data_IF_349431680552
#
_entry.id   IF_349431680552
#
_cell.length_a   1.000
_cell.length_b   1.000
_cell.length_c   1.000
_cell.angle_alpha   90.00
_cell.angle_beta   90.00
_cell.angle_gamma   90.00
#
_symmetry.space_group_name_H-M   'P 1'
#
loop_
_entity.id
_entity.type
_entity.pdbx_description
1 polymer ?
#
# COMPACT_ATOMS: atom_id res chain seq x y z
N UNK A 1 32.04 -33.82 2.95
CA UNK A 1 30.96 -33.66 3.57
C UNK A 1 29.79 -32.80 2.92
N UNK A 2 29.76 -31.65 2.87
CA UNK A 2 28.57 -30.61 2.92
C UNK A 2 28.66 -30.90 1.17
N UNK A 3 29.20 -30.68 0.22
CA UNK A 3 29.72 -31.53 -1.39
C UNK A 3 28.48 -32.81 -1.38
N UNK A 4 29.07 -33.61 -1.23
CA UNK A 4 28.16 -34.86 -1.00
C UNK A 4 26.91 -35.18 -0.58
N UNK A 5 26.51 -34.08 0.48
CA UNK A 5 24.87 -33.70 1.49
C UNK A 5 24.55 -32.95 -0.21
N UNK A 6 24.95 -32.00 -0.72
CA UNK A 6 24.47 -30.93 -1.70
C UNK A 6 24.08 -32.04 -3.30
N UNK A 7 24.82 -32.52 -3.57
CA UNK A 7 24.25 -33.76 -4.46
C UNK A 7 23.71 -34.52 -4.63
N UNK A 8 23.67 -35.28 -3.31
CA UNK A 8 22.74 -36.24 -3.07
C UNK A 8 20.89 -35.77 -2.77
N UNK A 9 20.92 -34.53 -2.41
CA UNK A 9 19.87 -33.65 -1.69
C UNK A 9 19.18 -33.58 -3.43
N UNK A 10 20.17 -33.05 -3.91
CA UNK A 10 19.37 -32.76 -5.75
C UNK A 10 19.03 -33.97 -6.42
N UNK A 11 19.74 -34.91 -6.19
CA UNK A 11 19.01 -36.01 -6.73
C UNK A 11 18.01 -37.06 -6.06
N UNK A 12 18.00 -36.57 -4.61
CA UNK A 12 16.68 -36.69 -4.39
C UNK A 12 15.47 -35.93 -4.35
N UNK A 13 15.80 -34.58 -4.72
CA UNK A 13 14.65 -33.47 -5.05
C UNK A 13 14.03 -33.69 -6.75
N UNK A 14 15.03 -34.43 -7.37
CA UNK A 14 14.74 -34.75 -8.89
C UNK A 14 13.91 -36.04 -8.70
N UNK A 15 14.17 -36.85 -7.60
CA UNK A 15 13.08 -37.98 -7.75
C UNK A 15 11.82 -37.67 -6.91
N UNK A 16 11.88 -37.01 -6.40
CA UNK A 16 10.58 -36.86 -5.20
C UNK A 16 10.02 -35.62 -5.33
N UNK A 17 10.39 -34.73 -5.92
CA UNK A 17 10.12 -33.44 -5.99
C UNK A 17 9.93 -33.05 -5.29
N UNK A 18 8.89 -31.05 -4.90
CA UNK A 18 9.27 -30.77 -3.96
C UNK A 18 9.92 -29.39 -3.72
N UNK A 19 10.77 -29.15 -4.77
CA UNK A 19 11.32 -27.52 -4.91
C UNK A 19 10.89 -26.39 -4.57
N UNK A 20 9.61 -26.42 -5.12
CA UNK A 20 8.71 -25.53 -4.73
C UNK A 20 8.35 -25.22 -3.67
N UNK A 21 8.45 -25.95 -2.37
CA UNK A 21 8.02 -25.68 -1.39
C UNK A 21 9.46 -25.16 0.19
N UNK A 22 10.88 -25.61 -0.85
CA UNK A 22 11.97 -25.17 -0.15
C UNK A 22 12.30 -23.78 -0.36
N UNK A 23 11.23 -23.15 -1.31
CA UNK A 23 11.59 -22.05 -1.67
C UNK A 23 10.94 -20.93 -0.74
N UNK A 24 11.29 -20.71 0.42
CA UNK A 24 10.74 -20.16 1.85
C UNK A 24 9.79 -18.76 1.12
N UNK A 25 8.76 -18.71 1.50
CA UNK A 25 7.71 -17.95 1.54
C UNK A 25 8.88 -16.23 2.12
N UNK A 26 8.49 -15.68 1.08
CA UNK A 26 9.41 -13.92 1.58
C UNK A 26 9.00 -13.84 3.29
N UNK A 27 10.27 -13.38 3.64
CA UNK A 27 9.97 -13.42 5.01
C UNK A 27 9.39 -12.45 5.53
N UNK A 28 9.12 -11.21 4.70
CA UNK A 28 7.94 -10.33 5.03
C UNK A 28 6.79 -11.09 5.05
N UNK A 29 6.22 -11.93 4.56
CA UNK A 29 5.09 -12.52 4.69
C UNK A 29 4.95 -13.82 5.75
N UNK A 30 6.08 -14.22 6.16
CA UNK A 30 6.27 -14.90 7.34
C UNK A 30 5.98 -14.26 9.08
N UNK A 31 7.08 -13.05 9.04
CA UNK A 31 6.97 -12.23 10.35
C UNK A 31 5.75 -11.81 10.87
N UNK A 32 4.50 -11.53 9.69
CA UNK A 32 3.00 -10.53 9.64
C UNK A 32 3.16 -8.71 10.30
N UNK A 33 4.88 -8.83 10.39
CA UNK A 33 4.95 -7.56 11.21
C UNK A 33 5.96 -6.68 9.91
N UNK A 34 5.48 -5.54 9.22
CA UNK A 34 5.94 -4.71 8.40
C UNK A 34 7.19 -3.61 8.92
N UNK A 35 7.98 -4.17 10.08
CA UNK A 35 8.77 -3.17 11.01
C UNK A 35 10.42 -2.81 10.11
N UNK A 36 10.41 -2.67 8.79
CA UNK A 36 11.72 -2.31 7.89
C UNK A 36 12.57 -1.20 8.68
N UNK A 37 13.14 -1.32 9.20
CA UNK A 37 14.15 -0.12 9.61
C UNK A 37 14.87 0.62 8.50
N UNK A 38 14.75 1.46 8.27
CA UNK A 38 15.02 2.64 6.77
C UNK A 38 15.72 3.93 7.52
N UNK A 39 17.01 3.50 7.14
CA UNK A 39 17.82 5.10 7.30
C UNK A 39 18.13 6.07 6.41
N UNK A 40 17.15 7.43 6.56
CA UNK A 40 17.61 8.24 5.49
C UNK A 40 18.93 9.13 5.79
N UNK A 41 19.40 9.42 4.77
CA UNK A 41 20.56 10.55 4.64
C UNK A 41 19.90 11.91 5.32
N UNK A 42 20.57 12.99 5.68
CA UNK A 42 20.28 14.25 5.71
C UNK A 42 19.19 14.83 4.45
N UNK A 43 20.26 14.05 2.73
CA UNK A 43 19.90 14.96 1.83
C UNK A 43 18.64 13.62 1.31
N UNK A 44 17.88 12.94 2.56
CA UNK A 44 16.50 12.51 1.70
C UNK A 44 16.66 11.07 1.22
N UNK A 45 17.93 10.31 0.69
CA UNK A 45 18.26 9.48 -0.06
C UNK A 45 18.66 8.17 1.08
N UNK A 46 17.65 6.95 0.95
CA UNK A 46 18.30 5.79 1.80
C UNK A 46 19.43 5.22 1.69
N UNK A 47 19.77 5.03 3.30
CA UNK A 47 21.50 4.57 3.28
C UNK A 47 21.18 2.96 3.73
N UNK A 48 19.96 2.70 4.13
CA UNK A 48 19.94 1.63 5.34
C UNK A 48 18.82 1.17 4.75
N UNK A 49 18.28 -0.26 4.10
CA UNK A 49 16.80 -0.68 3.95
C UNK A 49 16.60 -0.57 2.51
N UNK A 50 15.51 -1.65 1.67
CA UNK A 50 15.44 -1.48 1.07
C UNK A 50 14.51 0.28 0.43
N UNK A 51 14.94 0.74 -0.89
CA UNK A 51 14.33 1.83 -1.95
C UNK A 51 12.96 1.71 -1.43
N UNK A 52 12.13 2.63 -1.66
CA UNK A 52 10.93 2.68 -1.38
C UNK A 52 10.50 2.43 -2.92
N UNK A 53 9.41 1.29 -3.73
CA UNK A 53 9.19 1.18 -5.16
C UNK A 53 8.90 2.18 -5.73
N UNK A 54 9.10 2.78 -6.84
CA UNK A 54 8.01 3.88 -7.40
C UNK A 54 6.91 3.15 -7.13
N UNK A 55 5.90 4.50 -6.93
CA UNK A 55 4.88 3.83 -6.25
C UNK A 55 3.87 4.34 -8.45
N UNK A 56 3.48 3.48 -8.75
CA UNK A 56 2.66 3.36 -10.23
C UNK A 56 1.21 3.39 -9.72
N UNK A 57 1.10 4.32 -11.08
CA UNK A 57 -0.19 4.75 -10.84
C UNK A 57 -1.52 3.58 -11.03
N UNK A 58 -2.59 3.94 -10.85
CA UNK A 58 -3.32 2.85 -10.79
C UNK A 58 -3.82 1.99 -12.34
N UNK A 59 -3.18 2.39 -13.48
CA UNK A 59 -2.97 2.07 -14.68
C UNK A 59 -2.31 1.47 -14.56
N UNK A 60 -2.15 0.26 -15.86
CA UNK A 60 -0.69 -0.05 -16.41
C UNK A 60 -0.23 0.86 -17.48
N UNK A 61 0.60 1.77 -16.89
CA UNK A 61 1.65 2.22 -18.00
C UNK A 61 2.68 1.45 -18.74
N UNK A 62 3.06 1.59 -19.19
CA UNK A 62 4.42 0.79 -20.84
C UNK A 62 3.90 -0.02 -20.72
N UNK A 63 2.43 -0.63 -21.51
CA UNK A 63 2.06 -1.30 -21.96
C UNK A 63 1.66 -1.03 -23.94
N UNK A 64 2.90 -1.27 -24.48
CA UNK A 64 2.97 -0.96 -25.62
C UNK A 64 2.45 -2.43 -26.72
N UNK A 65 0.97 -2.28 -27.34
CA UNK A 65 0.16 -2.77 -27.66
C UNK A 65 1.47 -3.39 -29.09
N UNK A 66 1.18 -4.75 -29.93
CA UNK A 66 2.10 -5.06 -31.34
C UNK A 66 3.47 -4.70 -30.98
N UNK A 67 4.61 -5.17 -30.04
CA UNK A 67 6.01 -5.07 -30.01
C UNK A 67 6.34 -3.23 -30.52
N UNK A 68 5.72 -2.43 -30.29
CA UNK A 68 6.43 -0.74 -30.21
C UNK A 68 6.84 -0.56 -29.13
N UNK A 69 7.84 0.29 -29.24
CA UNK A 69 8.37 0.85 -27.82
C UNK A 69 7.80 2.38 -27.44
N UNK A 70 6.93 2.56 -28.21
CA UNK A 70 5.97 4.05 -28.31
C UNK A 70 4.71 3.85 -28.19
N UNK A 71 3.89 5.07 -27.83
CA UNK A 71 2.67 5.14 -27.59
C UNK A 71 2.03 5.62 -29.01
N UNK A 72 1.00 5.57 -29.65
CA UNK A 72 0.39 5.35 -30.73
C UNK A 72 -0.07 7.22 -30.33
N UNK A 73 0.47 8.42 -31.32
CA UNK A 73 0.11 9.96 -31.45
C UNK A 73 2.00 10.29 -30.53
N UNK A 74 2.30 9.07 -30.28
CA UNK A 74 3.89 9.74 -30.37
C UNK A 74 4.68 10.46 -31.38
N UNK A 75 4.10 10.45 -32.67
CA UNK A 75 4.53 10.84 -33.75
C UNK A 75 4.06 11.34 -34.90
N UNK A 76 3.74 12.67 -35.42
CA UNK A 76 3.41 13.37 -36.43
C UNK A 76 3.69 13.98 -37.45
N UNK A 77 3.96 13.48 -38.59
CA UNK A 77 3.89 14.13 -39.84
C UNK A 77 2.36 13.95 -40.78
N UNK A 78 2.60 15.09 -41.74
CA UNK A 78 1.74 16.10 -42.99
C UNK A 78 0.06 15.30 -42.03
N UNK A 79 -0.29 15.85 -41.30
CA UNK A 79 -1.60 15.60 -40.45
C UNK A 79 -1.98 14.37 -40.46
N UNK A 80 -1.01 13.50 -40.18
CA UNK A 80 -1.31 12.08 -39.17
C UNK A 80 -0.43 11.92 -38.11
N UNK A 81 -1.40 10.90 -37.48
CA UNK A 81 -0.75 11.02 -36.16
C UNK A 81 -0.10 8.98 -36.73
N UNK A 82 1.04 8.68 -35.76
CA UNK A 82 1.66 7.83 -35.94
C UNK A 82 2.31 7.14 -34.68
N UNK A 83 3.20 6.14 -34.58
CA UNK A 83 4.57 5.43 -33.51
C UNK A 83 5.42 6.07 -33.85
N UNK A 84 6.22 6.36 -33.26
CA UNK A 84 7.64 7.21 -33.05
C UNK A 84 8.76 6.43 -33.60
N UNK A 85 8.48 5.27 -32.84
CA UNK A 85 9.07 3.42 -32.95
C UNK A 85 9.71 3.22 -34.25
N UNK A 86 8.32 3.34 -35.48
CA UNK A 86 7.95 2.88 -36.82
C UNK A 86 7.93 4.05 -37.66
N UNK A 87 7.53 5.07 -37.33
CA UNK A 87 6.79 6.14 -38.01
C UNK A 87 5.64 5.39 -38.83
N UNK A 88 4.72 4.29 -38.62
CA UNK A 88 4.00 3.82 -39.02
C UNK A 88 2.51 4.62 -38.73
N UNK A 89 1.96 5.29 -39.35
CA UNK A 89 0.51 5.67 -39.22
C UNK A 89 -0.73 4.53 -38.76
N UNK A 90 -0.46 3.82 -39.12
CA UNK A 90 -1.75 2.47 -38.84
C UNK A 90 -2.20 2.27 -37.16
N UNK A 91 -2.69 2.55 -36.94
CA UNK A 91 -2.54 2.17 -35.39
C UNK A 91 -2.84 0.86 -35.19
N UNK A 92 -2.52 -0.03 -34.12
CA UNK A 92 -2.27 -1.34 -33.92
C UNK A 92 -1.24 -2.40 -35.20
N UNK A 93 -0.60 -1.88 -35.96
CA UNK A 93 -0.10 -2.39 -36.94
C UNK A 93 1.68 -3.29 -35.82
N UNK A 94 1.74 -4.35 -36.95
CA UNK A 94 3.14 -4.73 -36.08
C UNK A 94 4.46 -3.76 -36.08
N UNK A 95 5.39 -3.49 -35.30
CA UNK A 95 6.13 -2.87 -35.39
C UNK A 95 7.42 -3.66 -36.37
N UNK A 96 7.81 -2.68 -37.14
CA UNK A 96 8.83 -2.68 -38.29
C UNK A 96 10.60 -2.45 -38.13
N UNK A 97 10.21 -2.39 -36.06
CA UNK A 97 11.39 -1.35 -35.63
C UNK A 97 12.18 -0.63 -36.54
N UNK A 98 13.79 -0.63 -36.54
CA UNK A 98 14.45 0.71 -37.59
C UNK A 98 14.23 0.18 -38.84
N UNK A 99 13.89 -0.79 -39.37
CA UNK A 99 13.66 -0.85 -40.55
C UNK A 99 12.69 0.26 -41.38
N UNK A 100 11.69 0.98 -40.82
CA UNK A 100 10.30 1.64 -40.47
C UNK A 100 11.01 3.07 -40.77
N UNK A 101 12.01 3.19 -40.37
CA UNK A 101 12.81 4.42 -40.27
C UNK A 101 13.52 4.17 -41.66
N UNK A 102 14.42 3.74 -42.00
CA UNK A 102 15.21 3.46 -43.07
C UNK A 102 14.26 2.94 -44.60
N UNK A 103 13.03 2.95 -44.34
CA UNK A 103 12.32 2.83 -45.55
C UNK A 103 11.88 4.25 -45.69
N UNK A 104 11.53 4.98 -44.71
CA UNK A 104 10.80 6.56 -44.82
C UNK A 104 11.93 7.21 -45.27
N UNK A 105 13.02 7.06 -44.53
CA UNK A 105 14.56 8.17 -45.34
C UNK A 105 14.92 7.62 -46.67
N UNK A 106 14.31 6.49 -47.15
CA UNK A 106 15.02 6.12 -48.66
C UNK A 106 13.90 6.64 -49.19
N UNK A 107 12.81 6.53 -48.64
CA UNK A 107 11.21 7.46 -49.68
C UNK A 107 11.51 8.99 -49.62
N UNK A 108 11.48 9.08 -48.54
CA UNK A 108 12.30 10.96 -48.30
C UNK A 108 13.50 11.39 -49.70
N UNK A 109 14.20 10.56 -49.92
CA UNK A 109 15.10 10.79 -50.98
C UNK A 109 15.03 10.82 -52.27
N UNK A 110 13.20 9.68 -52.59
CA UNK A 110 12.69 9.77 -54.01
C UNK A 110 11.95 10.41 -54.21
N UNK A 111 10.92 11.10 -52.88
CA UNK A 111 9.78 12.13 -53.38
C UNK A 111 10.06 13.49 -53.62
N UNK A 112 11.78 13.80 -53.53
CA UNK A 112 11.76 15.13 -53.87
C UNK A 112 11.89 15.25 -55.20
N UNK A 113 11.79 14.81 -56.08
CA UNK A 113 12.45 14.83 -57.44
C UNK A 113 10.91 15.02 -58.35
N UNK A 114 9.43 14.78 -57.92
CA UNK A 114 8.06 14.50 -58.38
C UNK A 114 7.16 15.54 -57.81
N UNK A 115 7.73 16.75 -57.88
CA UNK A 115 6.77 17.81 -57.91
C UNK A 115 7.10 18.82 -59.10
N UNK A 116 6.49 18.72 -60.19
CA UNK A 116 5.91 19.59 -61.10
C UNK A 116 5.04 18.56 -62.24
N UNK A 117 3.66 18.84 -62.26
CA UNK A 117 2.80 18.78 -63.27
C UNK A 117 2.01 17.51 -63.45
N UNK A 118 0.62 17.50 -62.97
CA UNK A 118 -0.29 18.07 -64.27
C UNK A 118 -1.56 17.49 -63.58
N UNK A 119 -2.11 19.08 -63.99
CA UNK A 119 -3.70 19.59 -63.79
C UNK A 119 -4.73 19.32 -65.14
N UNK A 120 -5.06 18.48 -64.66
CA UNK A 120 -6.13 17.82 -66.30
C UNK A 120 -7.55 17.39 -65.30
N UNK A 121 -8.44 18.06 -65.07
CA UNK A 121 -10.09 18.14 -65.02
C UNK A 121 -10.46 16.78 -65.16
N UNK A 122 -11.29 16.27 -64.44
CA UNK A 122 -12.33 15.75 -65.18
C UNK A 122 -13.63 15.35 -63.67
N UNK A 123 -14.62 16.45 -63.79
CA UNK A 123 -16.28 16.57 -63.35
C UNK A 123 -16.42 15.65 -62.59
N UNK A 124 -17.23 15.29 -61.24
CA UNK A 124 -18.15 15.62 -60.50
C UNK A 124 -19.86 16.44 -60.67
N UNK A 125 -20.70 16.34 -61.12
CA UNK A 125 -21.92 16.83 -61.07
C UNK A 125 -22.54 16.49 -59.50
N UNK A 126 -22.85 17.45 -58.55
CA UNK A 126 -23.94 17.39 -57.77
C UNK A 126 -23.90 16.68 -56.95
N UNK A 127 -24.43 17.26 -55.09
CA UNK A 127 -25.02 17.73 -54.84
C UNK A 127 -24.88 18.81 -53.19
N UNK A 128 -26.08 19.26 -53.46
CA UNK A 128 -26.45 20.67 -52.31
C UNK A 128 -26.25 20.56 -51.01
N UNK A 129 -25.63 20.83 -49.75
CA UNK A 129 -26.20 22.06 -49.38
C UNK A 129 -25.25 22.98 -48.77
N UNK A 130 -25.82 24.09 -48.80
CA UNK A 130 -24.79 25.29 -48.14
C UNK A 130 -25.06 25.74 -46.72
N UNK A 131 -24.02 26.33 -46.33
CA UNK A 131 -23.86 27.10 -44.95
C UNK A 131 -24.93 28.34 -45.57
N UNK A 132 -25.42 28.80 -43.59
CA UNK A 132 -26.04 30.21 -43.60
C UNK A 132 -25.48 30.18 -42.06
N UNK A 133 -24.55 32.01 -42.41
CA UNK A 133 -24.16 32.44 -41.39
C UNK A 133 -25.36 33.17 -40.60
N UNK A 134 -25.32 33.37 -39.74
CA UNK A 134 -25.46 34.76 -39.08
C UNK A 134 -25.43 35.35 -37.52
N UNK A 135 -24.49 36.67 -37.45
CA UNK A 135 -24.15 37.19 -36.40
C UNK A 135 -25.38 37.53 -35.17
N UNK A 136 -24.36 38.61 -33.86
CA UNK A 136 -25.23 39.04 -32.92
C UNK A 136 -25.82 38.44 -31.61
N UNK A 137 -25.04 38.23 -30.86
CA UNK A 137 -25.21 39.10 -29.20
C UNK A 137 -26.10 39.12 -28.28
N UNK A 138 -26.05 38.41 -26.95
CA UNK A 138 -26.34 38.96 -25.96
C UNK A 138 -25.99 38.21 -24.86
N UNK A 139 -25.37 38.98 -23.85
CA UNK A 139 -24.66 39.13 -22.48
C UNK A 139 -24.83 38.35 -21.61
N UNK A 140 -23.80 37.66 -20.31
CA UNK A 140 -23.90 38.16 -18.93
C UNK A 140 -22.77 38.26 -18.51
N UNK A 141 -21.89 38.64 -17.81
CA UNK A 141 -21.57 39.32 -16.30
C UNK A 141 -21.50 38.28 -15.64
N UNK A 142 -20.41 37.94 -14.97
CA UNK A 142 -19.67 38.87 -13.82
C UNK A 142 -18.66 38.69 -13.48
N UNK A 143 -18.18 39.78 -13.22
CA UNK A 143 -16.69 39.99 -12.17
C UNK A 143 -15.68 39.23 -11.61
N UNK A 144 -14.37 39.52 -11.82
CA UNK A 144 -14.08 40.90 -11.06
C UNK A 144 -11.98 40.85 -11.68
N UNK A 145 -12.21 42.13 -11.34
CA UNK A 145 -10.70 42.81 -11.81
C UNK A 145 -9.52 43.05 -10.53
N UNK A 146 -8.67 42.81 -11.19
CA UNK A 146 -7.09 43.12 -10.29
C UNK A 146 -6.91 44.25 -9.96
N UNK A 147 -5.57 44.31 -8.92
CA UNK A 147 -4.70 45.43 -9.03
C UNK A 147 -4.68 46.26 -7.63
N UNK A 148 -4.13 46.13 -6.70
CA UNK A 148 -3.05 47.01 -5.82
C UNK A 148 -2.57 48.09 -6.63
N UNK A 149 -2.64 48.97 -5.52
CA UNK A 149 -1.60 50.20 -4.29
C UNK A 149 -1.49 51.44 -5.34
N UNK A 150 -1.44 52.32 -4.69
CA UNK A 150 -0.34 53.59 -4.21
C UNK A 150 -1.20 54.82 -3.09
N UNK A 151 -0.62 54.48 -1.96
CA UNK A 151 0.69 55.12 -1.34
C UNK A 151 0.36 57.33 -0.88
N UNK A 152 0.93 57.42 0.36
CA UNK A 152 1.63 58.51 0.70
C UNK A 152 0.38 59.53 1.68
N UNK A 153 1.30 59.75 2.68
CA UNK A 153 1.83 60.89 4.12
C UNK A 153 0.62 61.70 4.32
N UNK A 154 0.03 62.19 5.17
CA UNK A 154 0.76 63.14 6.52
C UNK A 154 -0.34 63.59 7.76
N UNK A 155 -0.02 63.60 8.77
CA UNK A 155 -0.27 64.38 9.79
C UNK A 155 -0.13 64.12 11.71
N UNK A 156 0.40 65.39 11.81
CA UNK A 156 1.80 65.31 13.07
C UNK A 156 0.95 65.18 14.63
N UNK A 157 0.08 64.97 15.03
CA UNK A 157 -0.77 65.63 16.45
C UNK A 157 -1.32 64.25 16.93
N UNK A 158 -1.12 62.56 16.27
CA UNK A 158 -1.68 61.90 17.05
C UNK A 158 -0.47 60.98 17.21
N UNK A 159 0.86 61.23 17.66
CA UNK A 159 2.09 60.36 17.78
C UNK A 159 1.74 60.12 19.48
N UNK A 160 1.40 60.70 20.26
CA UNK A 160 0.93 60.20 21.52
C UNK A 160 0.40 58.81 21.70
N UNK A 161 -0.84 59.35 20.88
CA UNK A 161 -1.89 57.83 20.89
C UNK A 161 -1.23 56.56 20.54
N UNK A 162 -0.37 57.27 19.57
CA UNK A 162 0.31 55.93 19.00
C UNK A 162 1.27 55.64 19.74
N UNK A 163 1.83 56.28 20.16
CA UNK A 163 3.13 55.42 21.30
C UNK A 163 2.39 54.82 22.06
N UNK A 164 1.13 54.84 22.71
CA UNK A 164 0.69 54.27 23.73
C UNK A 164 -0.11 52.94 23.41
N UNK A 165 -0.66 52.88 22.02
CA UNK A 165 -1.36 52.04 21.23
C UNK A 165 0.08 51.00 20.94
N UNK A 166 1.51 51.44 20.80
CA UNK A 166 2.68 50.49 20.39
C UNK A 166 2.86 49.99 21.77
N UNK A 167 3.10 50.81 22.98
CA UNK A 167 3.69 49.92 24.18
C UNK A 167 2.43 49.13 24.67
N UNK A 168 1.34 49.30 24.43
CA UNK A 168 0.24 48.17 24.83
C UNK A 168 0.35 46.79 23.91
N UNK A 169 0.58 47.14 22.40
CA UNK A 169 0.91 45.78 22.01
C UNK A 169 2.43 45.36 22.15
N UNK A 170 3.49 45.83 22.85
CA UNK A 170 4.50 45.80 23.79
C UNK A 170 4.51 44.15 24.46
N UNK A 171 3.68 45.29 25.04
CA UNK A 171 3.42 44.65 26.60
C UNK A 171 2.66 42.93 26.29
N UNK A 172 1.56 43.09 25.13
CA UNK A 172 0.79 42.09 24.95
C UNK A 172 1.77 40.67 24.34
N UNK A 173 2.93 41.63 23.45
CA UNK A 173 3.66 40.83 23.04
C UNK A 173 4.73 40.10 23.96
N UNK A 174 4.69 40.96 24.87
CA UNK A 174 5.68 40.33 26.23
C UNK A 174 5.15 39.17 27.20
N UNK A 175 3.59 39.38 27.42
CA UNK A 175 2.76 38.62 28.33
C UNK A 175 2.99 36.92 27.10
N UNK A 176 2.56 37.35 25.81
CA UNK A 176 2.63 36.05 25.02
C UNK A 176 3.88 34.93 25.10
N UNK A 177 5.49 36.16 25.07
CA UNK A 177 6.57 35.31 25.18
C UNK A 177 6.38 34.64 26.47
N UNK A 178 6.38 35.63 27.58
CA UNK A 178 6.40 34.65 29.18
C UNK A 178 5.55 33.59 29.06
N UNK A 179 3.99 33.17 28.47
CA UNK A 179 3.41 31.92 28.02
C UNK A 179 4.27 31.19 27.21
N UNK A 180 4.75 31.28 26.43
CA UNK A 180 5.60 30.22 25.44
C UNK A 180 6.66 29.94 26.87
N UNK A 181 7.21 31.05 26.89
CA UNK A 181 8.45 30.12 28.10
C UNK A 181 8.19 29.24 29.19
N UNK A 182 6.85 29.81 29.50
CA UNK A 182 6.02 28.70 30.42
C UNK A 182 5.76 27.46 30.33
N UNK A 183 5.58 27.09 29.45
CA UNK A 183 4.86 25.86 28.16
C UNK A 183 6.12 25.15 28.24
N UNK A 184 7.15 25.90 27.58
CA UNK A 184 8.48 25.15 27.23
C UNK A 184 8.96 24.80 28.46
N UNK A 185 9.34 25.33 29.62
CA UNK A 185 9.78 24.78 31.30
C UNK A 185 8.77 23.61 31.89
N UNK A 186 7.33 23.52 31.63
CA UNK A 186 6.48 22.68 32.22
C UNK A 186 6.69 21.32 31.15
N UNK A 187 6.98 21.51 29.69
CA UNK A 187 7.51 20.41 29.06
C UNK A 187 8.28 19.86 29.35
N UNK A 188 9.58 20.28 30.00
CA UNK A 188 10.82 20.24 30.55
C UNK A 188 10.39 19.21 31.69
N UNK A 189 9.73 19.64 32.76
CA UNK A 189 9.62 19.30 34.24
C UNK A 189 8.84 17.85 33.59
N UNK A 190 7.88 17.71 32.78
CA UNK A 190 7.08 16.19 32.25
C UNK A 190 8.14 15.50 31.43
N UNK A 191 8.91 15.81 30.93
CA UNK A 191 9.98 14.95 30.05
C UNK A 191 11.27 14.69 31.21
N UNK A 192 11.45 15.45 31.89
CA UNK A 192 12.06 14.57 33.21
C UNK A 192 11.88 13.57 34.13
N UNK A 193 10.08 14.29 34.36
CA UNK A 193 9.54 12.71 34.89
C UNK A 193 9.40 11.43 34.51
N UNK A 194 8.99 11.77 33.29
CA UNK A 194 8.84 10.82 32.27
C UNK A 194 10.09 10.13 31.99
N UNK A 195 11.75 11.20 32.41
CA UNK A 195 12.76 10.11 32.06
C UNK A 195 13.06 9.75 33.56
N UNK A 196 12.62 9.83 34.82
CA UNK A 196 12.76 9.10 35.91
C UNK A 196 12.13 8.22 36.28
N UNK A 197 11.05 7.80 34.98
CA UNK A 197 10.24 6.43 35.44
C UNK A 197 10.90 5.24 34.05
N UNK A 198 12.24 5.70 33.65
CA UNK A 198 12.45 5.01 32.44
C UNK A 198 13.87 4.21 32.99
N UNK A 199 12.86 2.47 33.37
CA UNK A 199 14.18 1.85 34.23
C UNK A 199 15.50 1.98 33.21
N UNK A 200 16.44 2.16 33.78
CA UNK A 200 18.01 2.41 33.24
C UNK A 200 18.14 0.56 32.89
N UNK A 201 17.93 0.28 31.65
CA UNK A 201 18.50 -0.60 31.05
C UNK A 201 20.23 -0.66 30.87
N UNK A 202 20.68 -0.82 32.18
CA UNK A 202 21.94 -0.91 31.81
C UNK A 202 22.38 -2.17 30.95
N UNK A 203 23.47 -1.41 29.85
CA UNK A 203 24.43 -2.26 29.02
C UNK A 203 25.25 -2.88 29.82
N UNK A 204 25.65 -4.29 29.87
CA UNK A 204 26.37 -4.98 30.75
C UNK A 204 28.02 -4.62 29.71
N UNK A 205 28.62 -4.13 30.33
CA UNK A 205 30.17 -4.27 30.64
C UNK A 205 30.58 -3.60 32.37
N UNK A 206 31.66 -5.09 32.25
CA UNK A 206 32.23 -4.81 33.38
C UNK A 206 32.73 -3.55 34.52
N UNK A 207 32.81 -3.39 35.90
CA UNK A 207 33.36 -2.75 36.96
C UNK A 207 33.32 -2.75 38.07
N UNK A 208 33.50 -3.84 38.78
CA UNK A 208 33.69 -3.11 40.08
C UNK A 208 32.93 -2.39 41.54
N UNK A 209 31.94 -2.75 42.51
CA UNK A 209 32.24 -2.16 43.62
C UNK A 209 30.71 -1.37 43.82
N UNK A 210 30.21 -1.70 45.52
CA UNK A 210 29.44 -1.24 46.13
C UNK A 210 28.29 -0.75 46.37
N UNK A 211 27.51 -1.75 47.10
CA UNK A 211 26.98 -1.13 47.98
C UNK A 211 25.44 -0.46 47.71
N UNK A 212 24.29 -0.88 47.71
CA UNK A 212 23.14 -1.05 48.81
C UNK A 212 22.37 -1.69 48.89
N UNK A 213 21.88 -2.22 50.00
CA UNK A 213 21.13 -2.63 50.64
C UNK A 213 19.03 -2.25 50.04
N UNK A 214 17.90 -3.70 50.66
CA UNK A 214 17.16 -3.56 49.98
C UNK A 214 15.99 -3.02 48.80
N UNK A 215 16.67 -4.28 47.62
CA UNK A 215 15.65 -4.84 46.70
C UNK A 215 15.21 -5.92 46.60
N UNK A 216 15.47 -6.89 47.07
CA UNK A 216 15.07 -8.80 47.30
C UNK A 216 14.19 -8.75 46.93
N UNK A 217 13.03 -8.10 48.06
CA UNK A 217 12.08 -8.70 47.91
C UNK A 217 10.96 -8.17 47.23
N UNK A 218 11.14 -7.24 46.34
CA UNK A 218 10.30 -7.01 45.08
C UNK A 218 10.39 -7.76 44.13
N UNK A 219 11.40 -8.12 43.48
CA UNK A 219 11.77 -8.69 42.45
C UNK A 219 11.75 -10.28 42.30
N UNK A 220 11.53 -10.78 43.88
CA UNK A 220 11.30 -12.22 44.05
C UNK A 220 9.51 -12.26 44.17
N UNK A 221 9.09 -11.28 44.45
CA UNK A 221 7.36 -11.27 44.31
C UNK A 221 7.09 -11.38 42.63
N UNK A 222 7.57 -9.93 42.14
CA UNK A 222 7.46 -10.09 40.60
C UNK A 222 7.61 -11.62 40.02
N UNK A 223 8.48 -12.03 40.42
CA UNK A 223 8.65 -13.54 39.76
C UNK A 223 8.40 -14.61 39.93
N UNK A 224 7.41 -14.82 41.03
CA UNK A 224 6.67 -15.41 41.85
C UNK A 224 4.87 -15.45 41.14
N UNK A 225 4.67 -13.95 41.06
CA UNK A 225 3.14 -13.39 40.37
C UNK A 225 3.33 -14.04 38.75
N UNK A 226 4.46 -13.72 38.29
CA UNK A 226 5.15 -14.30 36.62
C UNK A 226 5.12 -15.93 36.59
N UNK A 227 5.11 -16.84 37.32
CA UNK A 227 5.29 -17.90 37.72
C UNK A 227 3.89 -18.59 37.57
N UNK A 228 3.07 -17.92 38.62
CA UNK A 228 1.95 -18.21 38.74
C UNK A 228 0.71 -17.78 37.90
N UNK A 229 1.16 -16.47 36.93
CA UNK A 229 0.20 -16.47 35.42
C UNK A 229 0.73 -17.19 34.67
N UNK A 230 1.81 -17.95 34.42
CA UNK A 230 2.33 -18.94 33.32
C UNK A 230 1.64 -20.36 33.99
N UNK A 231 1.66 -20.63 35.01
CA UNK A 231 0.63 -21.66 35.41
C UNK A 231 -0.37 -21.66 35.14
N UNK A 232 -1.41 -20.63 35.59
CA UNK A 232 -2.77 -19.91 34.52
C UNK A 232 -3.09 -20.45 33.31
N UNK A 233 -2.30 -19.88 32.94
CA UNK A 233 -2.13 -19.89 31.57
C UNK A 233 -1.80 -21.66 30.91
N UNK A 234 -0.73 -22.25 31.43
CA UNK A 234 -0.68 -23.41 30.77
C UNK A 234 -2.45 -24.31 31.07
N UNK A 235 -2.40 -24.17 32.35
CA UNK A 235 -3.61 -24.87 32.67
C UNK A 235 -4.83 -24.50 32.11
N UNK A 236 -5.56 -23.44 31.52
CA UNK A 236 -6.42 -22.28 30.52
C UNK A 236 -5.89 -23.09 29.19
N UNK A 237 -4.99 -23.38 29.04
CA UNK A 237 -4.80 -24.30 27.33
C UNK A 237 -4.76 -26.03 27.25
N UNK A 238 -4.62 -26.30 28.42
CA UNK A 238 -5.21 -27.82 28.78
C UNK A 238 -6.09 -27.83 28.73
N UNK A 239 -7.12 -27.49 29.57
CA UNK A 239 -8.33 -27.63 29.65
C UNK A 239 -9.11 -27.11 28.16
N UNK A 240 -8.43 -25.93 27.24
CA UNK A 240 -9.00 -25.92 25.90
C UNK A 240 -8.93 -26.92 24.98
N UNK A 241 -7.71 -27.57 25.18
CA UNK A 241 -7.30 -28.47 24.67
C UNK A 241 -8.28 -30.25 24.91
N UNK A 242 -8.53 -30.85 25.95
CA UNK A 242 -9.43 -30.88 26.59
C UNK A 242 -10.85 -31.03 25.74
N UNK A 243 -11.35 -29.66 26.05
CA UNK A 243 -12.54 -29.28 25.50
C UNK A 243 -13.33 -29.52 23.98
N UNK A 244 -11.82 -29.47 23.44
CA UNK A 244 -11.97 -29.26 21.59
C UNK A 244 -11.55 -30.98 21.52
N UNK A 245 -11.31 -31.77 21.91
CA UNK A 245 -11.10 -32.84 21.99
C UNK A 245 -12.57 -33.65 22.27
N UNK A 246 -13.16 -32.67 23.32
CA UNK A 246 -14.54 -33.44 23.52
C UNK A 246 -15.80 -33.08 22.43
N UNK A 247 -15.45 -31.96 21.85
CA UNK A 247 -16.52 -31.57 20.57
C UNK A 247 -15.78 -32.10 19.13
N UNK A 248 -14.63 -32.23 19.11
CA UNK A 248 -14.25 -33.35 18.21
C UNK A 248 -14.55 -34.69 18.26
N UNK A 249 -14.55 -35.32 19.40
CA UNK A 249 -15.31 -36.66 19.10
C UNK A 249 -16.84 -36.70 19.44
N UNK A 250 -17.49 -35.91 19.55
CA UNK A 250 -18.74 -35.51 19.43
C UNK A 250 -19.33 -35.42 18.26
N UNK A 251 -18.38 -34.72 17.50
CA UNK A 251 -18.95 -34.23 15.83
C UNK A 251 -18.41 -35.40 14.93
N UNK A 252 -17.11 -36.10 15.74
CA UNK A 252 -17.38 -37.44 15.02
C UNK A 252 -18.12 -38.44 14.98
N UNK A 253 -18.88 -38.96 15.87
CA UNK A 253 -19.71 -39.15 16.74
C UNK A 253 -21.25 -39.14 15.66
N UNK A 254 -21.42 -37.79 15.81
CA UNK A 254 -22.38 -37.23 15.20
C UNK A 254 -22.63 -37.63 13.91
N UNK A 255 -21.13 -37.66 12.75
CA UNK A 255 -20.73 -37.76 11.69
C UNK A 255 -21.19 -39.18 11.38
N UNK A 256 -20.58 -40.03 12.22
CA UNK A 256 -20.75 -41.70 12.51
C UNK A 256 -22.33 -41.80 12.15
N UNK A 257 -23.12 -41.30 13.24
CA UNK A 257 -24.12 -41.46 13.31
C UNK A 257 -25.39 -41.28 11.72
N UNK A 258 -24.82 -39.69 11.48
CA UNK A 258 -25.35 -39.64 10.28
C UNK A 258 -24.86 -40.57 9.04
N UNK A 259 -23.76 -41.16 9.29
CA UNK A 259 -23.17 -42.31 7.84
C UNK A 259 -23.82 -43.47 8.34
N UNK A 260 -24.33 -43.91 9.31
CA UNK A 260 -24.47 -45.53 9.72
C UNK A 260 -26.49 -44.96 9.16
N UNK A 261 -26.89 -43.82 9.69
CA UNK A 261 -28.14 -43.22 8.88
C UNK A 261 -28.83 -43.99 7.58
N UNK A 262 -27.83 -43.18 6.72
CA UNK A 262 -27.79 -42.72 5.19
C UNK A 262 -27.29 -44.17 4.81
N UNK A 263 -26.79 -45.48 5.42
CA UNK A 263 -26.84 -46.40 5.09
C UNK A 263 -27.93 -47.34 5.03
N UNK A 264 -28.24 -47.41 6.06
CA UNK A 264 -29.61 -47.59 6.65
C UNK A 264 -30.57 -47.46 5.58
N UNK A 265 -30.83 -46.13 5.26
CA UNK A 265 -32.01 -45.43 4.60
C UNK A 265 -31.81 -46.35 3.17
N UNK A 266 -30.90 -46.54 2.23
CA UNK A 266 -30.20 -47.36 1.54
C UNK A 266 -30.67 -48.98 1.66
N UNK A 267 -31.10 -49.61 2.44
CA UNK A 267 -31.01 -50.58 2.56
C UNK A 267 -32.30 -51.19 3.19
N UNK A 268 -32.99 -50.53 3.48
CA UNK A 268 -34.83 -50.65 4.08
C UNK A 268 -36.13 -50.33 3.36
N UNK A 269 -36.42 -50.18 2.31
CA UNK A 269 -37.84 -50.27 2.16
C UNK A 269 -38.41 -50.97 2.38
N UNK A 270 -38.62 -51.79 3.65
CA UNK A 270 -39.41 -53.09 3.98
C UNK A 270 -40.05 -53.02 5.63
N UNK A 271 -39.72 -52.35 6.57
CA UNK A 271 -40.05 -52.04 7.54
C UNK A 271 -40.35 -50.92 8.27
N UNK A 272 -41.39 -50.41 8.87
CA UNK A 272 -42.07 -49.23 8.98
C UNK A 272 -42.24 -48.95 10.82
N UNK A 273 -41.52 -50.11 11.28
CA UNK A 273 -41.60 -50.24 13.03
C UNK A 273 -39.97 -49.91 13.43
N UNK A 274 -38.45 -50.25 12.43
CA UNK A 274 -37.62 -49.79 12.65
C UNK A 274 -37.38 -48.18 12.37
N UNK A 275 -37.87 -47.87 11.74
CA UNK A 275 -37.56 -46.26 11.54
C UNK A 275 -38.23 -45.27 12.74
N UNK A 276 -39.53 -45.99 13.39
CA UNK A 276 -39.63 -45.31 14.61
C UNK A 276 -38.80 -45.12 15.87
N UNK A 277 -38.04 -46.45 15.89
CA UNK A 277 -36.56 -46.48 17.28
C UNK A 277 -35.63 -45.56 16.70
N UNK A 278 -35.30 -45.40 15.32
CA UNK A 278 -34.49 -44.82 14.79
C UNK A 278 -34.50 -43.06 15.47
N UNK A 279 -35.35 -42.49 14.99
CA UNK A 279 -35.39 -41.52 15.56
C UNK A 279 -36.31 -41.01 16.58
N UNK A 280 -36.44 -41.86 17.61
CA UNK A 280 -36.80 -41.29 19.17
C UNK A 280 -34.92 -41.39 19.78
N UNK A 281 -34.05 -42.47 19.11
CA UNK A 281 -32.80 -42.43 19.50
C UNK A 281 -32.09 -40.99 19.21
N UNK A 282 -32.49 -40.65 17.90
CA UNK A 282 -31.63 -39.09 17.31
C UNK A 282 -32.29 -37.90 18.34
N UNK A 283 -33.64 -38.05 18.77
CA UNK A 283 -34.05 -36.93 19.34
C UNK A 283 -33.81 -36.78 20.94
N UNK A 284 -33.15 -38.06 21.13
CA UNK A 284 -32.22 -38.11 22.52
C UNK A 284 -31.11 -37.49 22.38
N UNK A 285 -30.61 -37.57 21.47
CA UNK A 285 -29.32 -37.52 21.21
C UNK A 285 -28.57 -36.31 20.97
N UNK A 286 -30.09 -35.05 20.47
CA UNK A 286 -29.98 -33.87 20.54
C UNK A 286 -30.15 -32.74 21.65
N UNK A 287 -30.80 -33.08 22.00
CA UNK A 287 -31.45 -32.59 23.70
C UNK A 287 -30.51 -32.53 25.04
N UNK A 288 -29.64 -33.57 24.80
CA UNK A 288 -28.54 -32.77 26.10
C UNK A 288 -27.37 -32.33 25.88
#
# INVERSE_FOLDING_TARGET
LKVIYLSLFKALLSKYGGAEYLESTPKELLFAQTEQYVEYSRKGKVLKGAERAAVKSRYEEDVYPMNHTSVFGSYWKDGKWGYRCCHSFVKNSYCLKEEGLKAESSNAVTSKKEEVQENLNVKPAEEVSTSKDNDEAAKSASSSSSSESSSSESSSESEDSEKEREMERERERRKQEAKRREKKREKRKRRKQKAGDRPKKAKKAKSDSDSDSSSESEEEKEKKDLKEALKKLEKEKLEGHQKYLEVTYYTYLINLCFRCFLRLEIFAPFNSKLYFVCNHFFDCLTTN
#
